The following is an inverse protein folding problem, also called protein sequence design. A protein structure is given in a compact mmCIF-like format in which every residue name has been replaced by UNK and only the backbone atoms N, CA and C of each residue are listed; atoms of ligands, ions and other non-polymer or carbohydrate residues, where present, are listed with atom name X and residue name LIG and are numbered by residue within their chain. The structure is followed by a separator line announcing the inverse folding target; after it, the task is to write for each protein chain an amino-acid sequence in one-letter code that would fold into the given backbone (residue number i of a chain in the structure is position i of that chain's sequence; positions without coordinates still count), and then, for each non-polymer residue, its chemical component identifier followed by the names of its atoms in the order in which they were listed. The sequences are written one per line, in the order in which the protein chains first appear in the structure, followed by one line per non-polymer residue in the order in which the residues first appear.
data_IF_885180425882
#
_entry.id   IF_885180425882
#
_cell.length_a   1.000
_cell.length_b   1.000
_cell.length_c   1.000
_cell.angle_alpha   90.00
_cell.angle_beta   90.00
_cell.angle_gamma   90.00
#
_symmetry.space_group_name_H-M   'P 1'
#
loop_
_entity.id
_entity.type
_entity.pdbx_description
1 polymer ?
#
# COMPACT_ATOMS: atom_id res chain seq x y z
N UNK A 1 45.93 10.91 -21.81
CA UNK A 1 45.91 11.02 -20.26
C UNK A 1 44.78 11.91 -20.17
N UNK A 2 44.11 12.81 -20.85
CA UNK A 2 43.15 13.94 -20.58
C UNK A 2 41.80 13.11 -20.71
N UNK A 3 41.58 12.29 -21.80
CA UNK A 3 40.64 12.04 -22.15
C UNK A 3 40.00 10.57 -21.52
N UNK A 4 40.48 10.11 -20.75
CA UNK A 4 39.64 9.20 -19.68
C UNK A 4 39.22 9.71 -18.49
N UNK A 5 39.21 10.88 -18.13
CA UNK A 5 38.94 11.45 -17.21
C UNK A 5 37.86 12.22 -17.29
N UNK A 6 37.55 12.59 -19.07
CA UNK A 6 36.38 12.94 -19.25
C UNK A 6 35.46 11.89 -19.83
N UNK A 7 35.53 10.55 -19.57
CA UNK A 7 34.59 9.67 -20.01
C UNK A 7 34.43 9.78 -18.22
N UNK A 8 35.21 9.20 -17.19
CA UNK A 8 34.56 9.21 -15.96
C UNK A 8 33.56 10.04 -15.77
N UNK A 9 33.68 11.52 -15.68
CA UNK A 9 32.57 12.93 -15.24
C UNK A 9 31.28 12.69 -16.04
N UNK A 10 31.33 12.12 -17.04
CA UNK A 10 30.41 11.57 -17.73
C UNK A 10 29.04 10.78 -17.33
N UNK A 11 30.39 9.82 -17.16
CA UNK A 11 29.81 7.88 -16.08
C UNK A 11 29.19 8.49 -14.99
N UNK A 12 29.85 9.50 -13.40
CA UNK A 12 28.79 9.98 -12.42
C UNK A 12 27.78 10.77 -12.83
N UNK A 13 27.53 11.85 -13.75
CA UNK A 13 26.68 12.61 -13.81
C UNK A 13 25.41 11.84 -14.60
N UNK A 14 25.24 10.94 -15.35
CA UNK A 14 24.54 9.75 -16.13
C UNK A 14 24.06 8.71 -14.64
N UNK A 15 24.63 8.41 -13.84
CA UNK A 15 24.56 7.61 -12.30
C UNK A 15 23.45 8.60 -11.60
N UNK A 16 23.87 9.72 -11.62
CA UNK A 16 22.83 10.43 -10.32
C UNK A 16 22.21 10.71 -10.83
N UNK A 17 21.79 11.07 -12.27
CA UNK A 17 20.15 11.52 -12.85
C UNK A 17 19.66 10.37 -12.59
N UNK A 18 19.96 8.74 -13.09
CA UNK A 18 19.21 7.90 -13.09
C UNK A 18 18.72 7.70 -11.76
N UNK A 19 19.47 7.28 -10.95
CA UNK A 19 19.35 7.18 -8.87
C UNK A 19 18.32 8.22 -8.56
N UNK A 20 18.78 9.25 -9.11
CA UNK A 20 17.09 10.26 -8.99
C UNK A 20 16.03 9.41 -9.97
N UNK A 21 16.28 9.21 -11.11
CA UNK A 21 14.51 8.58 -11.49
C UNK A 21 14.16 7.62 -10.91
N UNK A 22 15.06 6.37 -9.97
CA UNK A 22 14.83 5.25 -9.21
C UNK A 22 14.64 5.59 -8.18
N UNK A 23 14.57 6.65 -7.50
CA UNK A 23 14.00 7.34 -6.13
C UNK A 23 12.40 7.61 -6.51
N UNK A 24 12.46 8.24 -7.87
CA UNK A 24 11.16 8.35 -8.42
C UNK A 24 10.07 7.24 -8.85
N UNK A 25 10.32 5.89 -8.88
CA UNK A 25 9.13 5.01 -8.94
C UNK A 25 8.86 4.15 -7.71
N UNK A 26 8.84 4.95 -6.57
CA UNK A 26 8.15 4.14 -5.17
C UNK A 26 6.82 3.77 -5.74
N UNK A 27 6.44 2.39 -5.01
CA UNK A 27 4.93 2.34 -5.03
C UNK A 27 4.16 3.08 -3.81
N UNK A 28 2.58 2.88 -4.16
CA UNK A 28 1.89 4.06 -3.25
C UNK A 28 1.69 2.94 -1.93
N UNK A 29 1.91 3.54 -0.54
CA UNK A 29 2.20 2.42 0.20
C UNK A 29 0.74 3.01 1.24
N UNK A 30 -0.26 1.82 1.33
CA UNK A 30 -1.10 1.86 2.39
C UNK A 30 -0.46 1.34 3.97
N UNK A 31 -1.97 2.18 4.55
CA UNK A 31 -1.22 1.32 6.22
C UNK A 31 -3.06 0.95 6.85
N UNK A 32 -2.85 -0.58 7.23
CA UNK A 32 -3.95 -0.71 8.19
C UNK A 32 -3.36 -1.01 9.35
N UNK A 33 -4.52 -1.19 10.69
CA UNK A 33 -4.41 -1.60 11.67
C UNK A 33 -5.61 -1.88 12.83
N UNK A 34 -5.54 -3.34 13.52
CA UNK A 34 -6.19 -3.46 14.66
C UNK A 34 -7.56 -2.38 15.11
N UNK A 35 -8.36 -2.40 15.47
CA UNK A 35 -8.59 -1.25 16.01
C UNK A 35 -8.28 -1.30 17.46
N UNK A 36 -7.71 -1.99 18.03
CA UNK A 36 -6.48 -1.88 19.74
C UNK A 36 -4.72 -1.48 19.11
N UNK A 37 -4.81 -1.30 17.36
CA UNK A 37 -3.33 -0.89 17.08
C UNK A 37 -2.21 -1.86 17.18
N UNK A 38 -2.87 -3.36 18.20
CA UNK A 38 -1.80 -4.62 18.62
C UNK A 38 -1.11 -5.25 17.19
N UNK A 39 -2.12 -4.81 16.14
CA UNK A 39 -1.19 -5.23 14.37
C UNK A 39 -1.54 -4.61 13.43
N UNK A 40 -0.20 -3.89 12.86
CA UNK A 40 -0.26 -2.88 12.01
C UNK A 40 0.52 -3.25 10.81
N UNK A 41 0.19 -2.84 9.50
CA UNK A 41 0.80 -3.61 8.67
C UNK A 41 1.12 -2.32 7.54
N UNK A 42 1.96 -2.25 6.70
CA UNK A 42 2.02 -1.58 5.43
C UNK A 42 2.35 -2.15 4.69
N UNK A 43 1.59 -1.61 3.50
CA UNK A 43 1.51 -2.77 2.00
C UNK A 43 1.49 -1.41 1.14
N UNK A 44 1.87 -2.31 -0.11
CA UNK A 44 1.82 -1.98 -1.63
C UNK A 44 0.64 -1.89 -2.14
N UNK A 45 -0.03 -1.16 -3.51
CA UNK A 45 -1.13 -1.04 -3.51
C UNK A 45 -1.47 -2.45 -4.07
N UNK A 46 -0.51 -3.37 -4.27
CA UNK A 46 -0.35 -4.53 -5.34
C UNK A 46 -0.59 -6.03 -3.86
N UNK A 47 -0.67 -5.26 -2.62
CA UNK A 47 -0.70 -6.24 -1.38
C UNK A 47 0.72 -6.88 -0.41
N UNK A 48 1.87 -6.17 -1.25
CA UNK A 48 3.20 -6.72 -1.33
C UNK A 48 3.24 -6.10 0.35
N UNK A 49 3.15 -6.66 1.29
CA UNK A 49 3.97 -6.34 2.97
C UNK A 49 5.10 -5.65 3.16
N UNK A 50 5.35 -4.42 3.01
CA UNK A 50 6.26 -3.89 3.34
C UNK A 50 7.15 -3.76 4.78
N UNK A 51 5.86 -3.31 5.95
CA UNK A 51 6.26 -3.60 7.21
C UNK A 51 5.09 -4.04 7.80
N UNK A 52 5.35 -4.95 9.28
CA UNK A 52 4.16 -5.36 10.25
C UNK A 52 5.23 -5.39 11.34
N UNK A 53 3.74 -4.08 12.40
CA UNK A 53 4.46 -4.49 13.33
C UNK A 53 3.22 -5.70 14.47
N UNK A 54 3.76 -6.19 15.13
CA UNK A 54 3.03 -7.21 15.99
C UNK A 54 3.33 -7.13 17.39
N UNK A 55 2.45 -6.30 18.45
CA UNK A 55 2.65 -7.01 19.77
C UNK A 55 2.50 -8.18 20.65
N UNK A 56 3.64 -8.56 21.20
CA UNK A 56 3.43 -9.56 21.83
C UNK A 56 2.54 -10.29 22.65
N UNK A 57 1.16 -9.81 22.68
CA UNK A 57 0.14 -10.49 23.08
C UNK A 57 -0.62 -11.26 22.11
N UNK A 58 -0.41 -10.88 20.39
CA UNK A 58 -1.03 -11.45 19.57
C UNK A 58 -0.38 -12.61 19.18
N UNK A 59 0.66 -13.10 19.77
CA UNK A 59 1.67 -14.25 19.55
C UNK A 59 1.11 -15.52 20.52
N UNK A 60 0.48 -15.24 21.57
CA UNK A 60 -0.22 -15.99 22.32
C UNK A 60 -1.24 -16.91 21.60
N UNK A 61 -1.91 -16.25 20.43
CA UNK A 61 -3.28 -16.71 19.49
C UNK A 61 -2.64 -17.44 18.88
N UNK A 62 -3.78 -18.51 18.14
CA UNK A 62 -3.54 -19.62 16.99
C UNK A 62 -2.28 -19.11 15.33
N UNK A 63 -1.43 -19.36 15.11
CA UNK A 63 -0.74 -18.96 14.56
C UNK A 63 -1.36 -18.99 12.80
N UNK A 64 -2.35 -19.65 12.94
CA UNK A 64 -3.43 -19.58 11.65
C UNK A 64 -4.47 -18.46 11.99
N UNK A 65 -4.81 -18.15 12.94
CA UNK A 65 -5.84 -16.64 13.46
C UNK A 65 -5.06 -15.67 13.20
N UNK A 66 -3.50 -15.51 13.65
CA UNK A 66 -2.85 -14.50 13.37
C UNK A 66 -3.00 -14.41 11.64
N UNK A 67 -2.00 -15.27 11.14
CA UNK A 67 -1.79 -15.44 9.58
C UNK A 67 -2.99 -14.48 8.72
N UNK A 68 -4.21 -14.89 9.23
CA UNK A 68 -5.95 -14.54 8.39
C UNK A 68 -5.49 -12.85 8.83
N UNK A 69 -5.16 -12.75 9.75
CA UNK A 69 -5.49 -11.30 10.74
C UNK A 69 -4.60 -10.32 9.71
N UNK A 70 -3.22 -10.77 9.62
CA UNK A 70 -2.16 -10.05 9.03
C UNK A 70 -2.70 -10.20 7.43
N UNK A 71 -3.22 -10.74 6.37
CA UNK A 71 -3.58 -10.98 5.39
C UNK A 71 -4.57 -10.45 5.13
N UNK A 72 -5.62 -10.26 6.15
CA UNK A 72 -6.77 -9.22 5.69
C UNK A 72 -6.45 -7.51 5.59
N UNK A 73 -5.33 -7.08 6.99
CA UNK A 73 -4.77 -6.07 6.73
C UNK A 73 -4.44 -5.66 5.96
N UNK A 74 -3.30 -6.32 5.37
CA UNK A 74 -2.73 -6.14 4.06
C UNK A 74 -3.72 -5.84 2.72
N UNK A 75 -4.73 -6.78 2.95
CA UNK A 75 -5.75 -6.82 1.57
C UNK A 75 -6.34 -4.96 1.39
N UNK A 76 -6.77 -4.72 3.24
CA UNK A 76 -7.07 -3.40 3.02
C UNK A 76 -6.42 -2.58 2.92
N UNK A 77 -4.69 -2.49 3.29
CA UNK A 77 -4.03 -1.64 3.62
C UNK A 77 -3.50 -1.10 2.02
N UNK A 78 -3.67 -2.69 0.68
CA UNK A 78 -3.43 -2.21 -0.47
C UNK A 78 -4.56 -1.37 -1.28
N UNK A 79 -6.12 -1.69 -1.06
CA UNK A 79 -7.05 -1.25 -1.09
C UNK A 79 -7.29 0.18 -1.16
N UNK A 80 -6.92 1.14 -0.33
CA UNK A 80 -6.50 2.28 0.25
C UNK A 80 -5.20 2.82 -0.44
N UNK A 81 -4.20 1.68 -0.66
CA UNK A 81 -2.57 2.47 -1.21
C UNK A 81 -3.16 2.72 -2.97
N UNK A 82 -4.30 1.38 -3.26
CA UNK A 82 -4.50 1.33 -4.54
C UNK A 82 -5.46 2.66 -5.30
N UNK A 83 -6.28 3.06 -4.38
CA UNK A 83 -7.24 4.28 -4.56
C UNK A 83 -6.55 5.65 -4.32
N UNK A 84 -5.35 5.45 -3.63
CA UNK A 84 -4.41 7.03 -4.13
C UNK A 84 -3.88 6.52 -4.86
N UNK A 85 -2.98 5.52 -5.51
CA UNK A 85 -2.59 5.35 -6.78
C UNK A 85 -3.25 5.76 -7.78
N UNK A 86 -4.55 5.30 -8.17
CA UNK A 86 -5.55 5.24 -9.16
C UNK A 86 -5.79 7.10 -8.83
N UNK A 87 -5.82 7.99 -7.96
CA UNK A 87 -6.34 9.41 -7.75
C UNK A 87 -5.10 9.81 -8.34
N UNK A 88 -3.63 9.81 -8.23
CA UNK A 88 -2.28 10.50 -8.62
C UNK A 88 -2.16 9.92 -10.02
N UNK A 89 -2.75 8.65 -10.35
CA UNK A 89 -3.13 8.37 -12.05
C UNK A 89 -3.28 9.76 -12.76
N UNK A 90 -4.86 9.35 -12.63
CA UNK A 90 -6.09 10.40 -12.53
C UNK A 90 -5.31 11.91 -12.76
N UNK A 91 -5.23 12.32 -11.43
CA UNK A 91 -4.44 13.90 -11.78
C UNK A 91 -3.38 14.16 -12.67
N UNK A 92 -2.49 12.92 -12.56
CA UNK A 92 -1.27 12.93 -13.87
C UNK A 92 -1.90 12.87 -15.38
N UNK A 93 -2.88 12.75 -15.24
CA UNK A 93 -3.94 12.76 -16.85
C UNK A 93 -4.23 11.69 -17.74
N UNK A 94 -3.28 10.47 -16.37
CA UNK A 94 -3.83 9.13 -17.15
C UNK A 94 -5.45 8.85 -17.47
N UNK A 95 -5.94 8.27 -18.26
CA UNK A 95 -7.30 7.96 -19.14
C UNK A 95 -7.94 6.78 -18.04
N UNK A 96 -9.19 6.83 -18.26
CA UNK A 96 -9.89 5.66 -17.22
C UNK A 96 -9.96 4.66 -18.35
N UNK A 97 -9.55 4.42 -19.79
CA UNK A 97 -9.59 3.26 -20.31
C UNK A 97 -7.94 2.33 -19.57
N UNK A 98 -6.77 3.12 -19.77
CA UNK A 98 -5.87 3.26 -19.08
C UNK A 98 -5.91 2.77 -18.19
N UNK A 99 -6.59 3.50 -17.06
CA UNK A 99 -6.63 2.40 -15.46
C UNK A 99 -7.06 1.62 -15.06
N UNK A 100 -8.42 1.38 -16.16
CA UNK A 100 -8.79 -0.14 -16.09
C UNK A 100 -8.01 -1.16 -15.66
N UNK A 101 -7.09 -1.37 -16.65
CA UNK A 101 -5.59 -2.17 -17.14
C UNK A 101 -4.78 -2.33 -16.14
N UNK A 102 -4.83 -1.21 -15.24
CA UNK A 102 -3.97 -1.27 -14.31
C UNK A 102 -4.35 -2.64 -12.99
N UNK A 103 -5.59 -2.85 -12.86
CA UNK A 103 -6.58 -3.56 -11.93
C UNK A 103 -6.29 -2.73 -10.58
N UNK A 104 -6.17 -1.44 -10.39
CA UNK A 104 -5.89 -0.64 -9.51
C UNK A 104 -8.32 -0.45 -9.01
N UNK A 105 -7.90 -0.21 -7.28
CA UNK A 105 -9.38 -0.76 -6.69
C UNK A 105 -9.86 0.72 -7.11
N UNK A 106 -11.23 1.09 -7.07
CA UNK A 106 -12.08 1.86 -6.98
C UNK A 106 -12.65 1.93 -5.67
N UNK A 107 -13.01 3.09 -5.31
CA UNK A 107 -13.75 3.50 -4.05
C UNK A 107 -14.69 2.48 -3.93
N UNK A 108 -15.76 2.34 -4.45
CA UNK A 108 -16.71 1.02 -4.22
C UNK A 108 -16.60 -0.09 -3.67
N UNK A 109 -15.03 -0.38 -4.94
CA UNK A 109 -13.87 -2.38 -4.04
C UNK A 109 -13.72 -1.33 -2.65
N UNK A 110 -13.41 -0.32 -2.32
CA UNK A 110 -12.85 -0.34 -0.99
C UNK A 110 -13.90 0.19 0.11
N UNK A 111 -15.48 0.33 -0.35
CA UNK A 111 -16.27 0.39 0.51
C UNK A 111 -17.21 -0.90 0.44
N UNK A 112 -17.20 -1.81 -0.40
CA UNK A 112 -17.45 -3.39 -0.27
C UNK A 112 -16.39 -4.54 1.18
N UNK A 113 -15.26 -3.70 0.93
CA UNK A 113 -14.26 -4.45 1.80
C UNK A 113 -14.32 -4.00 3.30
N UNK A 114 -14.51 -3.24 3.28
CA UNK A 114 -14.96 -2.54 4.89
C UNK A 114 -16.28 -3.01 5.19
N UNK A 115 -16.94 -3.22 5.12
CA UNK A 115 -18.28 -4.08 4.81
C UNK A 115 -17.95 -5.44 5.27
N UNK A 116 -17.36 -6.11 4.42
CA UNK A 116 -16.96 -7.65 5.22
C UNK A 116 -16.32 -7.54 6.16
N UNK A 117 -15.84 -6.32 6.39
CA UNK A 117 -14.54 -6.80 7.94
C UNK A 117 -15.48 -7.10 8.96
N UNK A 118 -15.13 -8.53 9.64
CA UNK A 118 -15.28 -8.82 10.93
C UNK A 118 -15.24 -7.45 12.11
N UNK A 119 -14.64 -6.51 12.14
CA UNK A 119 -14.25 -5.85 12.96
C UNK A 119 -14.84 -4.28 12.43
N UNK A 120 -16.05 -4.40 12.42
CA UNK A 120 -17.49 -3.40 12.05
C UNK A 120 -17.84 -3.63 13.47
N UNK A 121 -17.79 -1.84 13.91
CA UNK A 121 -18.87 -1.75 15.22
C UNK A 121 -20.25 -2.36 15.33
N UNK A 122 -20.25 -2.76 16.43
CA UNK A 122 -21.71 -3.51 16.92
C UNK A 122 -22.81 -2.86 16.26
N UNK A 123 -23.98 -3.55 15.44
CA UNK A 123 -24.89 -3.10 15.40
C UNK A 123 -25.92 -2.33 16.41
N UNK A 124 -25.41 -2.70 17.55
CA UNK A 124 -26.56 -2.18 18.60
C UNK A 124 -26.00 -0.42 18.88
N UNK A 125 -25.60 0.25 18.51
CA UNK A 125 -25.15 1.53 17.87
C UNK A 125 -26.08 2.10 16.97
N UNK A 126 -26.19 1.56 15.95
CA UNK A 126 -26.88 2.29 14.92
C UNK A 126 -28.26 2.06 14.92
N UNK A 127 -29.01 1.24 16.24
CA UNK A 127 -30.56 1.53 16.68
C UNK A 127 -30.71 2.54 17.51
N UNK A 128 -30.39 3.95 17.74
CA UNK A 128 -30.82 5.01 18.77
C UNK A 128 -30.69 6.10 17.85
N UNK A 129 -31.60 5.95 16.97
CA UNK A 129 -31.93 7.65 16.38
C UNK A 129 -33.68 7.35 15.85
#
# INVERSE_FOLDING_TARGET
MEEDAQEEAVQEETAQTASSNSEWSLPTVGRAATRSGSIVVETTEQGLPRAITIEASEMDQPASALARRILRLCQQSALQAGLRRREQLVAAGVDSQTLSYLGLPTADDVLAAEDESDDAPPETWMRRA
#
